data_IF_593139702317
#
_entry.id   IF_593139702317
#
_cell.length_a   1.000
_cell.length_b   1.000
_cell.length_c   1.000
_cell.angle_alpha   90.00
_cell.angle_beta   90.00
_cell.angle_gamma   90.00
#
_symmetry.space_group_name_H-M   'P 1'
#
loop_
_entity.id
_entity.type
_entity.pdbx_description
1 polymer ?
#
# COMPACT_ATOMS: atom_id res chain seq x y z
N UNK A 1 -37.53 -63.69 -55.33
CA UNK A 1 -37.95 -62.07 -54.83
C UNK A 1 -37.30 -62.21 -53.12
N UNK A 2 -35.72 -61.99 -53.17
CA UNK A 2 -34.86 -61.46 -51.93
C UNK A 2 -35.70 -59.94 -51.74
N UNK A 3 -36.37 -60.11 -50.23
CA UNK A 3 -36.55 -58.76 -49.54
C UNK A 3 -35.17 -58.62 -49.09
N UNK A 4 -34.67 -56.72 -49.52
CA UNK A 4 -33.89 -56.26 -48.92
C UNK A 4 -34.42 -55.94 -47.46
N UNK A 5 -33.40 -55.90 -46.27
CA UNK A 5 -33.75 -55.63 -45.32
C UNK A 5 -32.40 -54.10 -45.21
N UNK A 6 -33.18 -52.94 -45.07
CA UNK A 6 -32.34 -51.65 -44.65
C UNK A 6 -31.41 -51.72 -43.09
N UNK A 7 -30.60 -51.25 -43.30
CA UNK A 7 -29.80 -51.14 -41.57
C UNK A 7 -30.49 -49.69 -41.25
N UNK A 8 -30.79 -49.99 -39.82
CA UNK A 8 -31.05 -48.94 -39.32
C UNK A 8 -29.92 -47.56 -38.56
N UNK A 9 -30.09 -46.52 -38.42
CA UNK A 9 -29.14 -45.78 -37.65
C UNK A 9 -28.81 -45.66 -36.62
N UNK A 10 -27.42 -45.75 -36.28
CA UNK A 10 -26.94 -45.78 -34.88
C UNK A 10 -26.98 -44.74 -34.65
N UNK A 11 -27.56 -43.52 -33.52
CA UNK A 11 -27.65 -42.81 -33.01
C UNK A 11 -26.16 -42.44 -32.05
N UNK A 12 -24.89 -42.26 -32.46
CA UNK A 12 -23.55 -41.96 -31.52
C UNK A 12 -23.61 -40.51 -30.66
N UNK A 13 -24.39 -40.51 -29.73
CA UNK A 13 -24.49 -39.33 -28.85
C UNK A 13 -22.59 -39.13 -28.17
N UNK A 14 -23.00 -38.00 -28.41
CA UNK A 14 -21.38 -37.36 -28.89
C UNK A 14 -21.70 -36.67 -27.30
N UNK A 15 -21.08 -37.00 -26.13
CA UNK A 15 -20.95 -36.90 -24.98
C UNK A 15 -20.65 -35.35 -25.00
N UNK A 16 -20.29 -34.24 -24.75
CA UNK A 16 -19.67 -33.16 -24.81
C UNK A 16 -19.39 -32.78 -23.44
N UNK A 17 -17.71 -32.99 -23.27
CA UNK A 17 -17.45 -33.01 -21.61
C UNK A 17 -17.45 -31.12 -21.24
N UNK A 18 -17.84 -30.34 -21.02
CA UNK A 18 -17.64 -29.04 -20.02
C UNK A 18 -16.82 -29.07 -19.12
N UNK A 19 -15.52 -28.84 -19.34
CA UNK A 19 -14.70 -28.60 -18.24
C UNK A 19 -14.96 -27.14 -18.26
N UNK A 20 -15.52 -27.16 -16.52
CA UNK A 20 -15.41 -26.13 -15.85
C UNK A 20 -14.52 -25.14 -15.23
N UNK A 21 -13.96 -24.60 -15.90
CA UNK A 21 -12.76 -24.11 -15.37
C UNK A 21 -12.87 -23.23 -14.02
N UNK A 22 -12.87 -23.89 -12.98
CA UNK A 22 -12.62 -23.05 -11.42
C UNK A 22 -11.54 -22.30 -11.49
N UNK A 23 -11.81 -20.11 -11.48
CA UNK A 23 -11.28 -19.56 -11.41
C UNK A 23 -11.43 -19.50 -9.88
N UNK A 24 -9.83 -20.03 -9.48
CA UNK A 24 -9.40 -20.12 -8.12
C UNK A 24 -9.03 -18.08 -7.69
N UNK A 25 -10.27 -17.53 -7.43
CA UNK A 25 -9.70 -15.95 -6.82
C UNK A 25 -7.61 -16.30 -6.25
N UNK A 26 -6.74 -15.89 -6.72
CA UNK A 26 -5.65 -15.15 -6.13
C UNK A 26 -6.01 -14.59 -5.23
N UNK A 27 -6.14 -14.94 -3.79
CA UNK A 27 -6.21 -14.13 -2.41
C UNK A 27 -5.00 -13.55 -2.41
N UNK A 28 -5.32 -11.80 -2.61
CA UNK A 28 -4.84 -10.85 -2.25
C UNK A 28 -4.60 -10.90 -0.87
N UNK A 29 -2.95 -11.52 -0.81
CA UNK A 29 -2.31 -11.74 0.42
C UNK A 29 -2.51 -10.51 1.15
N UNK A 30 -3.02 -10.23 2.26
CA UNK A 30 -2.75 -8.91 2.99
C UNK A 30 -1.54 -8.39 2.96
N UNK A 31 -0.75 -7.96 3.17
CA UNK A 31 0.40 -7.20 3.38
C UNK A 31 0.55 -6.23 4.43
N UNK A 32 2.02 -6.74 5.22
CA UNK A 32 1.93 -5.37 6.36
C UNK A 32 2.03 -3.78 5.59
N UNK A 33 1.64 -2.95 6.65
CA UNK A 33 1.25 -1.44 6.09
C UNK A 33 1.90 -0.60 7.39
N UNK A 34 2.26 0.72 6.71
CA UNK A 34 2.70 2.12 7.82
C UNK A 34 1.25 2.68 7.09
N UNK A 35 0.99 2.97 8.60
CA UNK A 35 -0.07 4.26 8.88
C UNK A 35 0.64 5.39 9.47
N UNK A 36 0.48 6.78 9.07
CA UNK A 36 0.59 7.62 9.28
C UNK A 36 -0.60 8.49 10.13
N UNK A 37 -0.80 8.89 11.12
CA UNK A 37 -1.60 9.93 11.26
C UNK A 37 -1.11 11.30 11.79
N UNK A 38 -1.52 12.44 10.57
CA UNK A 38 -1.32 13.31 10.11
C UNK A 38 -1.63 14.90 10.38
N UNK A 39 -1.33 15.55 11.36
CA UNK A 39 -2.28 16.89 11.54
C UNK A 39 -1.87 18.13 11.16
N UNK A 40 -2.51 18.99 10.54
CA UNK A 40 -2.32 20.51 9.78
C UNK A 40 -3.72 20.99 9.97
N UNK A 41 -3.08 22.46 10.41
CA UNK A 41 -4.72 22.96 10.40
C UNK A 41 -6.11 22.98 10.95
N UNK A 42 -5.74 22.01 12.13
CA UNK A 42 -6.75 21.17 12.90
C UNK A 42 -7.59 20.42 11.96
N UNK A 43 -6.73 19.36 11.04
CA UNK A 43 -7.16 18.08 10.47
C UNK A 43 -6.60 17.24 10.53
N UNK A 44 -6.76 16.18 10.87
CA UNK A 44 -5.98 15.03 11.08
C UNK A 44 -6.36 13.83 9.81
N UNK A 45 -5.51 13.74 8.93
CA UNK A 45 -5.35 12.80 7.84
C UNK A 45 -4.61 11.28 8.04
N UNK A 46 -5.07 10.36 8.02
CA UNK A 46 -4.87 8.96 7.96
C UNK A 46 -4.21 8.67 6.41
N UNK A 47 -3.09 8.40 6.16
CA UNK A 47 -2.65 8.15 5.27
C UNK A 47 -1.60 6.67 5.21
N UNK A 48 -1.63 5.83 4.79
CA UNK A 48 -1.10 4.34 4.77
C UNK A 48 -0.38 4.41 3.36
N UNK A 49 0.83 3.14 3.80
CA UNK A 49 1.59 2.59 2.63
C UNK A 49 1.63 1.28 2.77
N UNK A 50 2.07 0.38 1.74
CA UNK A 50 2.15 -0.75 1.38
C UNK A 50 3.38 -0.89 0.87
N UNK A 51 4.28 -1.96 0.73
CA UNK A 51 5.26 -2.79 0.65
C UNK A 51 5.98 -2.09 -0.86
N UNK A 52 6.67 -1.81 -1.39
CA UNK A 52 7.09 -1.32 -2.67
C UNK A 52 8.76 -1.59 -2.23
N UNK A 53 9.14 -2.43 -3.80
CA UNK A 53 10.24 -2.68 -4.21
C UNK A 53 11.34 -0.81 -4.34
N UNK A 54 10.82 0.07 -4.92
CA UNK A 54 11.56 1.03 -4.80
C UNK A 54 10.61 2.34 -4.45
N UNK A 55 11.44 3.48 -3.42
CA UNK A 55 10.83 4.30 -3.25
C UNK A 55 10.83 5.51 -4.35
N UNK A 56 11.14 5.64 -5.58
CA UNK A 56 11.21 6.66 -6.56
C UNK A 56 9.45 5.99 -7.20
N UNK A 57 8.91 5.12 -7.07
CA UNK A 57 7.46 4.99 -7.45
C UNK A 57 6.30 5.54 -6.75
N UNK A 58 7.09 5.88 -5.33
CA UNK A 58 6.16 7.00 -3.95
C UNK A 58 6.16 8.01 -4.75
N UNK A 59 4.68 8.56 -4.77
CA UNK A 59 4.52 9.81 -4.88
C UNK A 59 4.15 10.71 -3.53
N UNK A 60 4.47 12.02 -3.02
CA UNK A 60 4.21 12.54 -1.87
C UNK A 60 2.50 13.31 -1.81
N UNK A 61 1.85 13.39 -0.91
CA UNK A 61 0.51 13.68 -0.77
C UNK A 61 0.46 15.03 -0.60
N UNK A 62 -0.38 15.69 -1.39
CA UNK A 62 -0.48 17.28 0.02
C UNK A 62 -1.17 17.25 1.07
N UNK A 63 -0.62 17.78 1.67
CA UNK A 63 -1.13 18.08 2.81
C UNK A 63 -1.12 19.44 3.01
N UNK A 64 -2.87 20.19 2.93
CA UNK A 64 -2.96 21.70 3.39
C UNK A 64 -2.43 22.04 1.80
N UNK A 65 -1.48 23.12 1.94
CA UNK A 65 -1.18 24.13 1.12
C UNK A 65 0.53 24.35 0.92
N UNK A 66 0.64 23.96 2.17
CA UNK A 66 2.41 24.44 2.50
C UNK A 66 2.93 22.81 2.60
N UNK A 67 2.54 21.92 2.44
CA UNK A 67 3.49 20.82 2.72
C UNK A 67 2.97 19.13 1.89
N UNK A 68 3.82 18.93 1.72
CA UNK A 68 3.54 17.65 1.00
C UNK A 68 4.44 15.99 1.89
N UNK A 69 3.63 15.16 1.99
CA UNK A 69 4.10 14.03 2.96
C UNK A 69 4.33 12.55 2.23
N UNK A 70 4.94 12.31 2.73
CA UNK A 70 5.21 11.09 1.75
C UNK A 70 6.09 9.64 2.59
N UNK A 71 5.55 8.37 2.79
CA UNK A 71 5.44 6.94 3.67
C UNK A 71 6.20 5.84 2.53
N UNK A 72 7.73 5.52 2.33
CA UNK A 72 8.41 4.63 1.73
C UNK A 72 8.29 3.39 2.91
N UNK A 73 7.79 2.39 2.50
CA UNK A 73 8.35 1.04 2.92
C UNK A 73 8.46 0.43 1.79
N UNK A 74 10.16 0.33 1.95
CA UNK A 74 10.94 -0.77 1.10
C UNK A 74 11.01 -1.92 1.43
N UNK A 75 10.70 -2.70 0.76
CA UNK A 75 10.82 -4.11 0.75
C UNK A 75 12.12 -4.74 -0.20
N UNK A 76 13.06 -4.99 -0.02
CA UNK A 76 14.26 -5.88 -0.49
C UNK A 76 14.13 -6.91 0.02
N UNK A 77 14.57 -8.42 -0.94
CA UNK A 77 14.21 -9.62 -0.74
C UNK A 77 15.80 -9.71 -0.04
N UNK A 78 15.68 -10.21 1.18
CA UNK A 78 16.94 -10.76 2.31
C UNK A 78 17.24 -9.73 2.99
N UNK A 79 16.73 -8.61 2.78
CA UNK A 79 16.82 -7.46 4.29
C UNK A 79 15.65 -7.09 4.87
N UNK A 80 15.99 -6.45 6.07
CA UNK A 80 15.12 -5.80 6.55
C UNK A 80 14.46 -4.91 6.24
N UNK A 81 12.82 -4.55 6.11
CA UNK A 81 12.05 -3.42 5.14
C UNK A 81 12.89 -2.41 5.60
N UNK A 82 12.90 -1.10 5.15
CA UNK A 82 13.25 0.18 5.46
C UNK A 82 11.75 0.89 5.04
N UNK A 83 11.72 1.71 6.20
CA UNK A 83 10.60 2.46 6.74
C UNK A 83 11.20 3.80 6.45
N UNK A 84 10.59 5.20 5.60
CA UNK A 84 11.02 6.63 5.54
C UNK A 84 9.58 7.40 5.64
N UNK A 85 9.93 8.25 6.43
CA UNK A 85 8.53 9.39 6.52
C UNK A 85 9.11 10.99 6.05
N UNK A 86 8.46 11.07 4.69
CA UNK A 86 9.39 12.27 4.70
C UNK A 86 7.87 13.33 4.45
N UNK A 87 8.76 14.79 4.92
CA UNK A 87 7.82 15.50 5.01
C UNK A 87 8.46 16.91 3.72
N UNK A 88 7.73 17.58 3.32
CA UNK A 88 8.92 18.41 2.32
C UNK A 88 7.84 19.62 2.27
N UNK A 89 8.50 20.68 2.33
CA UNK A 89 7.77 21.74 1.75
C UNK A 89 7.45 22.04 0.36
N UNK A 90 6.21 22.79 0.74
CA UNK A 90 5.51 22.54 -0.96
C UNK A 90 6.08 24.32 -1.45
N UNK A 91 6.75 23.98 -2.72
CA UNK A 91 7.18 25.62 -2.84
C UNK A 91 7.12 25.91 -3.89
N UNK A 92 7.18 27.46 -4.77
CA UNK A 92 6.58 27.04 -6.55
C UNK A 92 7.35 27.22 -6.90
N UNK A 93 8.91 26.94 -6.66
CA UNK A 93 10.19 26.05 -7.24
C UNK A 93 9.63 24.72 -7.31
N UNK A 94 8.93 24.13 -6.45
CA UNK A 94 8.96 23.11 -6.26
C UNK A 94 8.83 22.33 -5.05
N UNK A 95 9.02 21.09 -4.50
CA UNK A 95 8.70 20.67 -3.00
C UNK A 95 10.22 20.46 -2.90
N UNK A 96 10.92 20.98 -1.41
CA UNK A 96 12.10 20.67 -0.32
C UNK A 96 11.90 20.00 0.33
N UNK A 97 12.81 19.13 0.63
CA UNK A 97 12.44 18.13 1.71
C UNK A 97 13.10 18.43 3.32
N UNK A 98 12.47 18.74 4.17
CA UNK A 98 12.91 19.56 5.03
C UNK A 98 12.60 18.74 6.65
N UNK A 99 12.27 17.64 6.21
CA UNK A 99 12.03 16.45 7.58
C UNK A 99 12.15 15.16 6.86
N UNK A 100 13.11 14.24 7.03
CA UNK A 100 13.38 12.38 7.19
C UNK A 100 13.38 12.11 8.78
N UNK A 101 12.39 11.09 8.73
CA UNK A 101 12.90 10.24 9.51
C UNK A 101 12.87 8.45 9.21
N UNK A 102 14.03 7.53 9.39
CA UNK A 102 14.11 6.75 8.79
C UNK A 102 14.04 5.40 10.15
N UNK A 103 13.32 4.79 9.82
CA UNK A 103 13.19 3.53 10.51
C UNK A 103 13.25 1.96 9.64
N UNK A 104 13.74 0.57 10.61
CA UNK A 104 13.77 -0.59 10.05
C UNK A 104 12.94 -1.45 10.70
N UNK A 105 12.09 -1.86 10.23
CA UNK A 105 10.62 -2.92 10.05
C UNK A 105 11.42 -4.20 10.63
N UNK A 106 10.53 -4.91 11.15
CA UNK A 106 9.36 -4.51 12.26
C UNK A 106 10.16 -4.53 13.11
N UNK A 107 9.39 -3.17 13.83
CA UNK A 107 9.85 -2.80 15.45
C UNK A 107 8.61 -3.45 15.78
N UNK A 108 8.64 -4.63 16.19
CA UNK A 108 7.40 -5.23 17.46
C UNK A 108 7.52 -4.71 18.71
N UNK A 109 8.53 -3.58 19.11
CA UNK A 109 8.57 -3.28 20.57
C UNK A 109 7.31 -2.06 20.55
N UNK A 110 6.56 -2.19 21.18
CA UNK A 110 5.92 -1.49 22.14
C UNK A 110 4.89 -0.31 21.45
N UNK A 111 3.87 -0.23 20.65
CA UNK A 111 3.51 0.83 20.22
C UNK A 111 3.26 1.35 21.90
N UNK A 112 3.52 2.22 21.94
CA UNK A 112 3.14 3.20 23.31
C UNK A 112 1.81 3.31 23.04
N UNK A 113 0.98 3.60 23.32
CA UNK A 113 -0.52 3.89 22.92
C UNK A 113 -0.46 5.12 22.66
N UNK A 114 -0.43 5.44 21.56
CA UNK A 114 -1.08 6.93 20.86
C UNK A 114 0.17 7.63 20.18
N UNK A 115 1.44 6.73 20.18
CA UNK A 115 2.40 7.25 19.93
C UNK A 115 3.23 6.55 18.51
N UNK A 116 2.59 5.39 18.17
CA UNK A 116 3.11 4.51 17.15
C UNK A 116 4.31 4.09 17.09
N UNK A 117 5.32 3.63 16.31
CA UNK A 117 6.79 3.09 16.33
C UNK A 117 7.32 4.32 15.76
N UNK A 118 7.39 5.36 15.40
CA UNK A 118 7.97 6.46 15.09
C UNK A 118 8.00 7.75 16.80
N UNK A 119 6.68 7.61 17.46
CA UNK A 119 6.88 8.37 18.05
C UNK A 119 5.99 10.26 17.44
N UNK A 120 5.58 11.06 18.10
CA UNK A 120 5.39 11.95 18.04
C UNK A 120 6.20 13.27 17.38
N UNK A 121 5.93 13.49 16.20
CA UNK A 121 7.16 14.86 15.57
C UNK A 121 6.32 15.94 14.98
N UNK A 122 6.52 16.77 15.23
CA UNK A 122 6.43 18.53 14.51
C UNK A 122 7.17 18.92 13.52
N UNK A 123 6.81 18.87 12.39
CA UNK A 123 7.80 19.61 11.39
C UNK A 123 7.44 20.80 11.27
N UNK A 124 8.14 21.86 11.15
CA UNK A 124 8.50 23.17 10.76
C UNK A 124 8.84 23.76 9.57
N UNK A 125 7.47 24.25 9.01
CA UNK A 125 8.11 25.18 7.49
C UNK A 125 8.26 26.53 8.09
N UNK A 126 9.50 27.40 8.25
CA UNK A 126 9.45 28.60 8.27
C UNK A 126 9.29 29.85 7.52
N UNK A 127 9.50 29.11 6.26
CA UNK A 127 8.96 30.24 5.36
C UNK A 127 7.67 30.74 5.26
N UNK A 128 6.59 29.88 5.64
CA UNK A 128 5.01 30.50 5.65
C UNK A 128 4.42 30.06 7.28
N UNK A 129 5.59 30.01 8.14
CA UNK A 129 5.19 29.61 9.29
C UNK A 129 3.94 28.97 9.65
N UNK A 130 4.68 27.49 8.77
CA UNK A 130 3.30 26.07 9.37
C UNK A 130 3.89 25.05 9.70
N UNK A 131 3.59 24.05 10.53
CA UNK A 131 3.31 23.36 11.59
C UNK A 131 2.77 22.44 10.87
N UNK A 132 3.49 20.91 10.92
CA UNK A 132 2.78 19.82 10.51
C UNK A 132 2.99 18.84 11.51
N UNK A 133 2.31 18.34 12.56
CA UNK A 133 2.03 16.94 13.43
C UNK A 133 1.96 15.75 12.68
N UNK A 134 3.17 14.97 13.02
CA UNK A 134 2.44 13.61 12.51
C UNK A 134 3.07 11.85 13.65
N UNK A 135 2.18 11.12 13.45
CA UNK A 135 3.13 10.05 14.37
C UNK A 135 3.17 8.70 13.12
N UNK A 136 3.52 7.72 13.71
CA UNK A 136 3.17 6.26 11.92
C UNK A 136 3.02 5.29 12.98
N UNK A 137 1.87 4.16 13.17
CA UNK A 137 1.71 2.22 13.38
C UNK A 137 2.08 1.80 12.41
N UNK A 138 2.70 0.49 12.83
CA UNK A 138 2.72 -0.54 11.93
C UNK A 138 1.04 -1.58 11.98
N UNK A 139 1.04 -1.72 10.93
CA UNK A 139 -0.38 -2.18 10.57
C UNK A 139 -0.04 -4.07 10.20
N UNK A 140 0.35 -4.88 10.62
CA UNK A 140 0.79 -6.39 10.17
C UNK A 140 -0.90 -6.73 9.23
N UNK A 141 -0.40 -7.72 8.64
CA UNK A 141 -1.31 -8.27 7.33
C UNK A 141 -2.10 -9.03 8.62
N UNK A 142 -3.33 -9.80 8.36
CA UNK A 142 -4.18 -10.51 9.14
C UNK A 142 -4.03 -11.48 8.30
#
# INVERSE_FOLDING_TARGET
MPTSSMPKPEHTRLAALTAAALLLPLGAGATDRVRCHVDYGGETRVIEAGPVASALTVAPVEIGSFFRFRIVLQRTRGLPDDVRIETFADRDDGPVLIHQGRYTAPQRQGSRRGSGFTGHHAVYEPVRDGELQYWCEWKPSR
#
